data_IF_236497207975
#
_entry.id   IF_236497207975
#
_cell.length_a   1.000
_cell.length_b   1.000
_cell.length_c   1.000
_cell.angle_alpha   90.00
_cell.angle_beta   90.00
_cell.angle_gamma   90.00
#
_symmetry.space_group_name_H-M   'P 1'
#
loop_
_entity.id
_entity.type
_entity.pdbx_description
1 polymer ?
#
# COMPACT_ATOMS: atom_id res chain seq x y z
N UNK A 1 21.31 4.55 10.54
CA UNK A 1 20.75 4.22 9.01
C UNK A 1 19.66 4.67 9.27
N UNK A 2 18.45 5.94 8.70
CA UNK A 2 17.43 6.25 9.15
C UNK A 2 16.34 5.53 7.68
N UNK A 3 15.12 5.76 8.00
CA UNK A 3 14.29 5.39 7.05
C UNK A 3 14.54 5.72 5.34
N UNK A 4 15.20 7.01 4.64
CA UNK A 4 15.64 7.15 3.25
C UNK A 4 16.37 6.01 3.09
N UNK A 5 17.65 5.34 4.06
CA UNK A 5 18.22 4.35 3.93
C UNK A 5 17.56 3.29 3.57
N UNK A 6 16.81 2.87 4.18
CA UNK A 6 15.80 1.96 3.89
C UNK A 6 15.41 1.64 2.53
N UNK A 7 14.53 3.20 2.20
CA UNK A 7 14.24 3.38 1.09
C UNK A 7 15.29 3.27 -0.24
N UNK A 8 16.78 3.76 -0.14
CA UNK A 8 17.09 3.07 -1.44
C UNK A 8 17.95 1.64 -1.32
N UNK A 9 18.04 0.97 0.06
CA UNK A 9 18.47 -0.50 0.33
C UNK A 9 17.22 -1.02 -0.88
N UNK A 10 15.56 -0.87 -0.36
CA UNK A 10 14.85 -1.67 -1.02
C UNK A 10 14.85 -1.86 -2.54
N UNK A 11 15.12 0.26 -3.19
CA UNK A 11 14.93 0.54 -4.50
C UNK A 11 16.13 -0.56 -5.58
N UNK A 12 17.31 -0.87 -4.67
CA UNK A 12 18.58 -1.87 -5.31
C UNK A 12 18.23 -3.00 -5.16
N UNK A 13 17.65 -3.85 -3.99
CA UNK A 13 17.23 -4.87 -4.43
C UNK A 13 15.83 -5.43 -5.39
N UNK A 14 15.42 -4.42 -5.15
CA UNK A 14 13.93 -4.96 -6.37
C UNK A 14 14.11 -4.84 -7.95
N UNK A 15 15.47 -3.33 -8.00
CA UNK A 15 16.25 -3.45 -9.38
C UNK A 15 16.80 -4.79 -9.37
N UNK A 16 17.69 -5.19 -8.55
CA UNK A 16 18.53 -6.34 -9.08
C UNK A 16 17.62 -7.82 -9.25
N UNK A 17 16.67 -7.72 -8.52
CA UNK A 17 15.61 -8.91 -8.79
C UNK A 17 15.02 -8.95 -9.94
N UNK A 18 13.87 -7.84 -10.19
CA UNK A 18 14.03 -8.03 -11.90
C UNK A 18 14.76 -7.42 -13.06
N UNK A 19 15.99 -6.75 -12.58
CA UNK A 19 17.28 -7.30 -13.98
C UNK A 19 17.62 -8.34 -14.16
N UNK A 20 17.94 -9.41 -12.84
CA UNK A 20 18.37 -10.56 -13.21
C UNK A 20 17.76 -11.65 -13.71
N UNK A 21 15.81 -11.35 -14.47
CA UNK A 21 15.07 -12.17 -15.51
C UNK A 21 15.60 -11.26 -16.59
N UNK A 22 16.44 -10.50 -16.94
CA UNK A 22 16.10 -9.49 -18.46
C UNK A 22 15.02 -8.43 -18.32
N UNK A 23 14.76 -8.42 -17.78
CA UNK A 23 13.46 -7.73 -17.57
C UNK A 23 13.94 -6.27 -17.00
N UNK A 24 13.20 -5.27 -18.17
CA UNK A 24 13.17 -3.88 -17.57
C UNK A 24 12.11 -2.85 -17.15
N UNK A 25 12.35 -2.36 -16.32
CA UNK A 25 11.06 -1.79 -15.39
C UNK A 25 11.91 -0.26 -15.28
N UNK A 26 10.71 0.66 -16.13
CA UNK A 26 11.51 2.28 -15.59
C UNK A 26 11.28 2.67 -14.26
N UNK A 27 12.82 3.21 -13.72
CA UNK A 27 13.28 3.96 -12.31
C UNK A 27 12.00 4.55 -11.64
N UNK A 28 11.04 5.30 -12.29
CA UNK A 28 9.81 5.85 -11.79
C UNK A 28 9.02 5.23 -11.44
N UNK A 29 8.77 3.82 -11.32
CA UNK A 29 7.48 2.82 -11.21
C UNK A 29 8.24 2.50 -9.61
N UNK A 30 9.27 2.04 -9.73
CA UNK A 30 10.22 1.05 -8.63
C UNK A 30 10.29 2.32 -7.56
N UNK A 31 10.79 3.48 -8.26
CA UNK A 31 10.66 4.55 -7.11
C UNK A 31 9.53 5.23 -6.65
N UNK A 32 8.22 4.68 -7.01
CA UNK A 32 6.77 5.36 -6.35
C UNK A 32 6.69 4.39 -5.57
N UNK A 33 6.70 3.32 -5.86
CA UNK A 33 6.73 1.79 -4.83
C UNK A 33 7.56 2.26 -3.76
N UNK A 34 8.82 2.22 -4.13
CA UNK A 34 9.43 2.33 -2.79
C UNK A 34 8.77 3.67 -1.63
N UNK A 35 9.11 4.65 -2.41
CA UNK A 35 8.13 6.19 -1.75
C UNK A 35 7.05 5.67 -0.88
N UNK A 36 5.98 4.98 -1.39
CA UNK A 36 5.17 4.18 -0.91
C UNK A 36 5.09 3.31 0.32
N UNK A 37 6.02 2.52 0.11
CA UNK A 37 6.32 1.27 1.68
C UNK A 37 7.71 2.30 2.62
N UNK A 38 7.47 3.94 2.33
CA UNK A 38 8.28 4.55 3.27
C UNK A 38 7.79 6.08 3.74
N UNK A 39 6.82 6.20 3.34
CA UNK A 39 6.37 7.33 3.43
C UNK A 39 5.91 7.89 4.88
N UNK A 40 5.92 6.69 5.65
CA UNK A 40 4.99 7.07 7.17
C UNK A 40 5.79 6.81 7.80
N UNK A 41 7.29 6.75 7.46
CA UNK A 41 8.84 6.92 8.45
C UNK A 41 9.04 5.62 8.57
N UNK A 42 7.92 4.28 8.84
CA UNK A 42 8.47 3.45 9.02
C UNK A 42 8.23 2.32 7.58
N UNK A 43 9.20 1.08 7.35
CA UNK A 43 8.47 0.51 6.52
C UNK A 43 7.36 -0.42 6.82
N UNK A 44 6.65 -0.56 5.47
CA UNK A 44 5.51 -0.49 5.17
C UNK A 44 5.64 -1.88 3.88
N UNK A 45 5.37 -3.10 4.64
CA UNK A 45 4.94 -4.33 3.63
C UNK A 45 3.71 -4.22 3.16
N UNK A 46 3.72 -4.30 1.14
CA UNK A 46 2.92 -4.01 0.54
C UNK A 46 2.32 -5.81 0.46
N UNK A 47 1.33 -5.65 1.56
CA UNK A 47 0.40 -7.12 1.87
C UNK A 47 -0.63 -6.67 2.57
N UNK A 48 -1.65 -7.74 2.50
CA UNK A 48 -2.58 -7.41 2.83
C UNK A 48 -3.08 -6.72 4.29
N UNK A 49 -1.85 -7.49 5.04
CA UNK A 49 -2.43 -6.79 6.15
C UNK A 49 -1.65 -5.36 6.36
N UNK A 50 -0.73 -5.11 5.65
CA UNK A 50 0.24 -3.98 5.34
C UNK A 50 -0.88 -2.22 5.06
N UNK A 51 -1.62 -2.92 3.93
CA UNK A 51 -2.24 -2.02 2.86
C UNK A 51 -3.56 -1.70 4.09
N UNK A 52 -3.71 -2.87 5.14
CA UNK A 52 -5.18 -2.56 5.83
C UNK A 52 -4.86 -1.88 7.10
N UNK A 53 -3.54 -1.21 7.43
CA UNK A 53 -2.87 -0.67 7.96
C UNK A 53 -2.72 1.14 7.47
N UNK A 54 -2.98 1.51 6.65
CA UNK A 54 -3.49 2.29 5.64
C UNK A 54 -4.57 3.20 6.19
N UNK A 55 -4.62 4.60 6.17
CA UNK A 55 -5.68 5.68 6.82
C UNK A 55 -7.08 5.74 5.06
N UNK A 56 -7.12 4.33 4.92
CA UNK A 56 -8.27 4.59 3.69
C UNK A 56 -9.74 3.88 4.39
N UNK A 57 -10.55 4.27 4.15
CA UNK A 57 -12.02 4.38 4.19
C UNK A 57 -11.88 2.97 4.49
N UNK A 58 -13.07 2.36 5.50
CA UNK A 58 -13.52 0.56 5.35
C UNK A 58 -14.10 0.51 4.21
N UNK A 59 -14.54 1.09 3.27
CA UNK A 59 -15.11 0.42 1.62
C UNK A 59 -14.05 0.21 0.80
N UNK A 60 -13.14 1.16 0.91
CA UNK A 60 -11.70 0.79 0.22
C UNK A 60 -11.06 -0.64 0.86
N UNK A 61 -10.84 -0.81 2.09
CA UNK A 61 -10.24 -1.58 2.85
C UNK A 61 -10.80 -3.23 2.47
N UNK A 62 -12.32 -2.95 2.93
CA UNK A 62 -13.19 -4.43 2.62
C UNK A 62 -13.16 -4.81 0.87
N UNK A 63 -12.33 -3.90 -0.01
CA UNK A 63 -12.73 -4.39 -1.52
C UNK A 63 -11.19 -5.40 -1.41
N UNK A 64 -10.65 -5.14 -0.76
CA UNK A 64 -8.83 -5.57 -0.99
C UNK A 64 -9.12 -7.36 -0.17
N UNK A 65 -9.14 -7.51 0.79
CA UNK A 65 -9.32 -8.40 1.66
C UNK A 65 -10.31 -8.55 3.11
N UNK A 66 -10.20 -9.54 3.44
CA UNK A 66 -11.33 -9.28 4.66
C UNK A 66 -12.23 -8.69 5.42
N UNK A 67 -13.38 -8.64 4.31
CA UNK A 67 -14.01 -8.18 3.78
C UNK A 67 -15.23 -7.60 5.02
N UNK A 68 -15.70 -9.13 5.76
CA UNK A 68 -16.93 -9.02 6.67
C UNK A 68 -15.78 -8.53 8.42
N UNK A 69 -15.09 -8.96 8.20
CA UNK A 69 -14.32 -8.35 9.76
C UNK A 69 -14.00 -7.14 9.61
N UNK A 70 -13.86 -6.29 8.43
CA UNK A 70 -13.29 -4.69 8.05
C UNK A 70 -15.03 -3.97 8.58
N UNK A 71 -16.19 -4.82 8.16
CA UNK A 71 -17.12 -3.70 7.67
C UNK A 71 -17.83 -4.39 9.51
N UNK A 72 -17.53 -4.86 9.71
CA UNK A 72 -17.87 -5.65 11.64
C UNK A 72 -17.04 -4.27 12.53
N UNK A 73 -15.78 -3.82 12.32
CA UNK A 73 -14.95 -3.42 12.79
C UNK A 73 -15.46 -1.84 12.91
N UNK A 74 -15.51 -1.80 11.21
CA UNK A 74 -16.21 -0.31 10.88
C UNK A 74 -17.45 0.05 11.62
N UNK A 75 -18.38 -0.99 11.62
CA UNK A 75 -19.84 -0.48 12.22
C UNK A 75 -19.82 -0.68 13.75
N UNK A 76 -18.78 -0.97 14.48
CA UNK A 76 -18.50 -1.67 15.62
C UNK A 76 -18.05 0.32 16.50
N UNK A 77 -17.19 0.79 15.42
CA UNK A 77 -16.38 2.23 15.72
C UNK A 77 -17.09 3.07 14.75
N UNK A 78 -18.46 3.46 14.51
CA UNK A 78 -18.63 4.02 13.93
C UNK A 78 -18.22 4.76 12.65
N UNK A 79 -17.42 4.18 12.01
CA UNK A 79 -16.61 4.51 10.85
C UNK A 79 -17.12 5.83 9.92
N UNK A 80 -16.84 6.64 9.68
CA UNK A 80 -17.60 7.80 8.59
C UNK A 80 -16.78 7.31 7.36
N UNK A 81 -16.87 6.56 5.99
CA UNK A 81 -15.78 6.79 4.38
C UNK A 81 -16.11 7.42 4.18
N UNK A 82 -15.13 8.13 3.74
CA UNK A 82 -15.28 10.03 3.04
C UNK A 82 -15.69 9.56 1.65
N UNK A 83 -15.64 8.37 1.01
CA UNK A 83 -15.80 7.69 -0.72
C UNK A 83 -15.49 8.63 -1.55
N UNK A 84 -13.81 9.25 -1.45
CA UNK A 84 -12.98 9.38 -1.96
C UNK A 84 -11.97 8.05 -2.73
N UNK A 85 -12.50 6.84 -2.28
CA UNK A 85 -11.41 5.98 -2.66
C UNK A 85 -12.07 5.86 -4.52
N UNK A 86 -10.94 5.65 -5.05
CA UNK A 86 -11.24 5.27 -6.79
C UNK A 86 -12.10 4.03 -7.14
N UNK A 87 -12.06 2.84 -6.44
CA UNK A 87 -13.01 1.78 -6.29
C UNK A 87 -14.10 1.88 -5.86
N UNK A 88 -14.53 2.77 -4.57
CA UNK A 88 -15.77 2.83 -5.06
C UNK A 88 -16.55 3.71 -5.28
N UNK A 89 -16.10 4.76 -6.61
CA UNK A 89 -16.13 5.90 -7.28
C UNK A 89 -16.94 5.09 -8.41
N UNK A 90 -15.94 4.17 -8.73
CA UNK A 90 -15.56 3.57 -10.12
C UNK A 90 -17.27 2.48 -10.29
N UNK A 91 -17.65 2.34 -9.64
CA UNK A 91 -18.57 1.31 -9.36
C UNK A 91 -20.36 2.10 -8.73
N UNK A 92 -20.08 3.21 -8.25
CA UNK A 92 -21.46 4.01 -7.82
C UNK A 92 -21.57 4.80 -9.29
#
# INVERSE_FOLDING_TARGET
LGIEAVRKAIEREMNHVISFDGSYVNYRHLALLCDVMTAKGHLMAITRHGINRQEVGALMRCSFEETVDILMEAAVHAEQDPVKGTKITAHA
#
